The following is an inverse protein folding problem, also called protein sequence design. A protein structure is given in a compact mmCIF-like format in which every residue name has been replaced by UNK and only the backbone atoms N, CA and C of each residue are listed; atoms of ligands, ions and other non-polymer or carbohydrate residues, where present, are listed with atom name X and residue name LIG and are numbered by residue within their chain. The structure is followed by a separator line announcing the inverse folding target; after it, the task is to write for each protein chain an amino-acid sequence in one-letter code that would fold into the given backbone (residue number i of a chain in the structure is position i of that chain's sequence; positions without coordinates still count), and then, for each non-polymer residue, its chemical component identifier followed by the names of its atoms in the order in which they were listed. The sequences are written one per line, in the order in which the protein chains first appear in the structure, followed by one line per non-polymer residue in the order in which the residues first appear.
data_IF_797360295049
#
_entry.id   IF_797360295049
#
_cell.length_a   1.000
_cell.length_b   1.000
_cell.length_c   1.000
_cell.angle_alpha   90.00
_cell.angle_beta   90.00
_cell.angle_gamma   90.00
#
_symmetry.space_group_name_H-M   'P 1'
#
loop_
_entity.id
_entity.type
_entity.pdbx_description
1 polymer ?
#
# COMPACT_ATOMS: atom_id res chain seq x y z
N UNK A 1 13.42 11.36 5.55
CA UNK A 1 13.22 10.07 4.63
C UNK A 1 11.51 10.14 4.44
N UNK A 2 11.84 10.16 2.54
CA UNK A 2 10.69 10.32 1.62
C UNK A 2 10.28 8.83 1.66
N UNK A 3 9.37 8.44 2.12
CA UNK A 3 9.09 7.22 1.66
C UNK A 3 8.73 6.65 0.61
N UNK A 4 9.04 4.98 0.73
CA UNK A 4 8.77 4.07 -0.57
C UNK A 4 7.15 3.36 -1.10
N UNK A 5 6.96 3.03 -1.45
CA UNK A 5 5.52 2.41 -1.92
C UNK A 5 4.68 2.60 -0.86
N UNK A 6 4.73 1.73 -0.24
CA UNK A 6 4.13 1.08 1.21
C UNK A 6 3.53 2.28 2.27
N UNK A 7 4.83 2.86 2.38
CA UNK A 7 4.43 4.44 3.26
C UNK A 7 3.61 5.44 2.30
N UNK A 8 3.64 5.43 1.08
CA UNK A 8 2.63 6.34 0.50
C UNK A 8 1.23 5.58 0.54
N UNK A 9 0.88 4.03 0.02
CA UNK A 9 -0.28 3.64 0.22
C UNK A 9 -0.72 3.79 1.61
N UNK A 10 -0.03 3.97 2.74
CA UNK A 10 -0.25 4.15 4.26
C UNK A 10 -1.04 5.47 4.00
N UNK A 11 -0.29 6.33 3.43
CA UNK A 11 -0.59 7.70 4.41
C UNK A 11 -1.74 7.99 2.96
N UNK A 12 -2.23 7.75 1.83
CA UNK A 12 -3.07 7.37 1.65
C UNK A 12 -4.95 6.93 2.08
N UNK A 13 -4.48 5.74 2.38
CA UNK A 13 -5.57 4.90 3.17
C UNK A 13 -5.24 5.48 4.56
N UNK A 14 -4.56 6.05 5.26
CA UNK A 14 -4.72 6.93 6.87
C UNK A 14 -5.38 8.13 6.07
N UNK A 15 -5.22 9.38 5.37
CA UNK A 15 -5.47 10.40 4.80
C UNK A 15 -7.39 10.46 4.56
N UNK A 16 -7.18 9.18 3.64
CA UNK A 16 -8.77 9.04 3.03
C UNK A 16 -9.86 8.61 3.63
N UNK A 17 -9.32 7.61 4.92
CA UNK A 17 -10.24 7.53 5.94
C UNK A 17 -10.52 8.55 6.70
N UNK A 18 -9.76 9.67 7.57
CA UNK A 18 -9.36 10.36 8.35
C UNK A 18 -10.35 11.42 7.53
N UNK A 19 -10.23 11.99 6.29
CA UNK A 19 -11.06 12.48 5.47
C UNK A 19 -12.51 12.43 5.35
N UNK A 20 -13.21 11.01 5.41
CA UNK A 20 -14.51 10.69 5.61
C UNK A 20 -14.29 10.63 6.81
N UNK A 21 -14.17 10.08 7.73
CA UNK A 21 -14.28 10.58 9.38
C UNK A 21 -14.49 11.81 9.82
N UNK A 22 -13.95 12.83 9.28
CA UNK A 22 -13.77 14.44 10.03
C UNK A 22 -14.95 15.05 8.76
N UNK A 23 -15.47 14.20 7.66
CA UNK A 23 -16.50 14.67 6.32
C UNK A 23 -15.71 16.43 5.85
N UNK A 24 -14.11 15.84 5.83
CA UNK A 24 -13.43 16.65 4.99
C UNK A 24 -12.81 15.94 3.73
N UNK A 25 -12.61 16.59 2.60
CA UNK A 25 -11.88 16.53 1.11
C UNK A 25 -10.27 16.52 1.70
N UNK A 26 -9.61 14.78 1.77
CA UNK A 26 -8.94 14.55 1.58
C UNK A 26 -7.95 15.02 0.36
N UNK A 27 -6.57 15.75 0.13
CA UNK A 27 -5.79 16.35 -0.82
C UNK A 27 -4.34 16.45 -0.28
N UNK A 28 -3.65 16.49 -1.15
CA UNK A 28 -2.23 16.33 -1.20
C UNK A 28 -1.56 18.00 -2.12
N UNK A 29 -0.57 18.02 -1.64
CA UNK A 29 -0.10 19.51 -1.92
C UNK A 29 0.16 19.07 -3.06
N UNK A 30 -0.22 20.32 -4.16
CA UNK A 30 0.67 20.62 -5.36
C UNK A 30 1.83 20.07 -5.79
N UNK A 31 2.68 20.49 -4.73
CA UNK A 31 4.21 20.54 -4.71
C UNK A 31 5.13 19.50 -4.38
N UNK A 32 4.37 18.48 -4.20
CA UNK A 32 4.69 17.08 -3.20
C UNK A 32 5.38 15.91 -4.39
N UNK A 33 6.53 16.75 -4.66
CA UNK A 33 7.75 16.11 -5.65
C UNK A 33 7.60 14.45 -5.59
N UNK A 34 7.58 13.64 -4.24
CA UNK A 34 7.58 12.06 -4.38
C UNK A 34 6.47 11.57 -4.72
N UNK A 35 4.90 12.05 -4.42
CA UNK A 35 3.67 11.74 -4.59
C UNK A 35 3.63 11.61 -5.79
N UNK A 36 4.16 12.77 -6.74
CA UNK A 36 4.00 12.85 -8.09
C UNK A 36 4.58 11.76 -8.89
N UNK A 37 6.34 11.41 -8.32
CA UNK A 37 6.25 9.97 -8.89
C UNK A 37 5.73 8.74 -8.61
N UNK A 38 5.34 9.10 -7.64
CA UNK A 38 3.98 7.59 -7.30
C UNK A 38 3.18 7.59 -7.69
N UNK A 39 2.34 8.48 -8.35
CA UNK A 39 1.10 8.85 -8.72
C UNK A 39 1.03 8.00 -10.27
N UNK A 40 2.70 8.23 -11.27
CA UNK A 40 3.03 7.29 -12.73
C UNK A 40 2.68 5.93 -12.06
N UNK A 41 3.72 5.58 -11.04
CA UNK A 41 3.43 3.91 -10.65
C UNK A 41 1.99 3.55 -10.16
N UNK A 42 0.96 4.52 -9.52
CA UNK A 42 0.28 3.82 -8.84
C UNK A 42 -0.92 4.12 -10.18
N UNK A 43 -0.90 5.24 -11.13
CA UNK A 43 -1.89 5.00 -12.06
C UNK A 43 -1.79 3.35 -13.10
N UNK A 44 -0.43 2.92 -12.83
CA UNK A 44 -0.38 1.91 -13.78
C UNK A 44 -1.09 0.66 -13.05
N UNK A 45 -0.39 0.58 -12.01
CA UNK A 45 -0.63 -0.20 -11.12
C UNK A 45 -2.21 -0.61 -10.33
N UNK A 46 -2.95 0.93 -10.09
CA UNK A 46 -4.33 0.88 -9.31
C UNK A 46 -5.13 1.52 -10.04
N UNK A 47 -5.89 1.63 -11.22
CA UNK A 47 -6.36 2.31 -11.52
C UNK A 47 -7.31 3.01 -10.86
N UNK A 48 -8.21 2.30 -9.63
CA UNK A 48 -8.99 3.34 -8.85
C UNK A 48 -8.49 4.20 -8.13
N UNK A 49 -6.58 4.63 -7.43
CA UNK A 49 -6.18 5.30 -6.96
C UNK A 49 -6.55 6.72 -7.05
N UNK A 50 -6.41 7.27 -8.30
CA UNK A 50 -6.83 8.63 -8.57
C UNK A 50 -8.26 8.93 -8.37
N UNK A 51 -9.73 8.24 -8.74
CA UNK A 51 -10.96 8.57 -8.15
C UNK A 51 -11.13 9.43 -7.19
N UNK A 52 -10.30 9.25 -6.27
CA UNK A 52 -10.34 9.49 -5.03
C UNK A 52 -9.55 10.85 -3.71
N UNK A 53 -9.18 10.78 -4.83
CA UNK A 53 -7.62 12.45 -4.07
C UNK A 53 -7.10 13.26 -5.24
N UNK A 54 -7.36 14.53 -4.39
CA UNK A 54 -6.98 16.05 -4.80
C UNK A 54 -6.14 16.33 -4.93
N UNK A 55 -5.13 17.30 -5.46
CA UNK A 55 -4.35 18.63 -5.35
C UNK A 55 -4.77 19.62 -4.77
N UNK A 56 -4.89 19.89 -3.80
CA UNK A 56 -4.66 21.43 -3.09
C UNK A 56 -4.23 22.60 -4.03
N UNK A 57 -4.94 23.35 -4.76
CA UNK A 57 -4.37 24.29 -5.57
C UNK A 57 -3.50 25.41 -4.79
N UNK A 58 -2.67 26.02 -6.08
CA UNK A 58 -1.32 26.31 -5.51
C UNK A 58 -2.01 27.68 -4.41
N UNK A 59 -3.12 28.55 -5.13
CA UNK A 59 -3.32 29.38 -4.20
C UNK A 59 -3.89 29.35 -3.18
N UNK A 60 -4.18 28.13 -2.57
CA UNK A 60 -5.05 28.51 -1.29
C UNK A 60 -4.04 28.43 0.17
N UNK A 61 -4.29 29.08 0.82
CA UNK A 61 -3.52 29.78 2.04
C UNK A 61 -4.08 29.71 2.96
N UNK A 62 -5.50 29.25 3.68
CA UNK A 62 -5.98 29.01 5.01
C UNK A 62 -5.53 27.65 5.12
N UNK A 63 -4.64 27.84 5.39
CA UNK A 63 -3.84 26.34 5.97
C UNK A 63 -3.45 26.30 7.25
N UNK A 64 -4.11 25.73 8.40
CA UNK A 64 -3.99 25.49 9.94
C UNK A 64 -2.96 23.82 10.20
N UNK A 65 -2.26 24.19 10.96
CA UNK A 65 -1.39 22.84 11.01
C UNK A 65 -1.58 22.65 12.49
N UNK A 66 -2.00 20.72 12.78
CA UNK A 66 -2.40 20.49 14.11
C UNK A 66 -0.99 19.31 14.05
N UNK A 67 -0.93 19.00 15.03
CA UNK A 67 0.32 17.47 15.24
C UNK A 67 -0.56 16.94 16.01
N UNK A 68 -1.48 15.97 15.23
CA UNK A 68 -1.70 14.84 15.57
C UNK A 68 -0.99 13.33 16.04
N UNK A 69 -0.12 13.07 15.99
CA UNK A 69 0.99 11.88 16.30
C UNK A 69 2.09 12.56 16.67
N UNK A 70 2.78 12.00 17.64
CA UNK A 70 4.53 12.39 17.66
C UNK A 70 5.43 11.09 17.52
N UNK A 71 4.88 9.96 17.15
CA UNK A 71 5.57 8.48 16.91
C UNK A 71 5.09 8.63 15.11
N UNK A 72 5.81 7.61 14.36
CA UNK A 72 4.87 6.99 12.71
C UNK A 72 4.58 6.51 13.23
N UNK A 73 4.42 5.37 14.07
CA UNK A 73 3.45 4.70 14.47
C UNK A 73 2.22 4.30 15.54
N UNK A 74 2.02 5.09 16.23
CA UNK A 74 0.94 5.84 17.14
C UNK A 74 -0.08 5.75 16.42
N UNK A 75 -1.08 5.11 16.71
CA UNK A 75 -2.69 5.29 17.06
C UNK A 75 -2.76 6.60 17.74
N UNK A 76 -3.76 7.57 17.03
CA UNK A 76 -4.68 8.39 17.72
C UNK A 76 -5.76 9.03 16.90
N UNK A 77 -6.61 8.53 17.76
CA UNK A 77 -7.95 8.47 17.19
C UNK A 77 -8.28 10.32 16.89
N UNK A 78 -8.22 10.02 15.32
CA UNK A 78 -8.82 11.67 14.91
C UNK A 78 -9.78 12.60 14.93
N UNK A 79 -11.00 12.03 15.94
CA UNK A 79 -11.83 12.46 16.64
C UNK A 79 -11.39 13.83 17.41
N UNK A 80 -10.28 13.64 18.07
CA UNK A 80 -9.60 14.59 18.75
C UNK A 80 -9.35 15.68 17.86
N UNK A 81 -9.25 16.39 16.44
CA UNK A 81 -9.73 17.08 16.26
C UNK A 81 -11.48 17.60 16.16
N UNK A 82 -12.13 16.97 16.30
CA UNK A 82 -13.32 17.78 16.19
C UNK A 82 -13.97 18.51 17.97
N UNK A 83 -13.11 17.84 18.65
CA UNK A 83 -13.05 18.86 19.87
C UNK A 83 -12.06 20.27 20.40
N UNK A 84 -11.11 20.24 19.13
CA UNK A 84 -10.61 21.12 18.77
C UNK A 84 -11.19 22.98 18.16
N UNK A 85 -10.46 23.53 18.37
CA UNK A 85 -10.75 24.76 17.35
C UNK A 85 -10.41 24.56 15.79
N UNK A 86 -9.50 23.30 15.74
CA UNK A 86 -9.41 22.76 13.97
C UNK A 86 -10.63 21.86 13.74
N UNK A 87 -11.63 21.56 14.21
CA UNK A 87 -13.24 21.47 13.64
C UNK A 87 -13.72 22.47 12.37
N UNK A 88 -13.80 23.45 12.62
CA UNK A 88 -14.09 24.10 11.52
C UNK A 88 -12.79 24.85 11.07
N UNK A 89 -11.71 24.47 10.69
CA UNK A 89 -10.59 25.04 10.28
C UNK A 89 -10.94 24.75 8.44
N UNK A 90 -10.55 25.79 7.41
CA UNK A 90 -10.89 25.80 6.31
C UNK A 90 -9.68 24.79 5.74
N UNK A 91 -8.67 24.79 5.88
CA UNK A 91 -7.51 23.96 5.88
C UNK A 91 -7.04 22.81 6.79
N UNK A 92 -6.92 22.10 6.85
CA UNK A 92 -5.59 21.01 7.78
C UNK A 92 -5.08 20.07 7.47
N UNK A 93 -3.62 20.86 7.70
CA UNK A 93 -2.30 20.05 7.12
C UNK A 93 -2.03 19.63 8.83
N UNK A 94 -2.47 17.84 8.64
CA UNK A 94 -1.67 17.08 9.92
C UNK A 94 -0.77 16.68 9.64
N UNK A 95 -0.09 17.42 10.91
CA UNK A 95 1.19 16.58 11.42
C UNK A 95 1.34 15.42 12.11
N UNK A 96 2.42 14.35 11.41
CA UNK A 96 2.58 13.42 12.56
C UNK A 96 4.02 12.78 11.67
N UNK A 97 4.43 11.98 12.47
CA UNK A 97 6.33 11.86 12.01
C UNK A 97 5.63 10.80 10.94
N UNK A 98 6.76 10.29 9.92
CA UNK A 98 6.54 10.13 8.63
C UNK A 98 5.19 8.55 8.11
N UNK A 99 4.68 9.37 7.53
CA UNK A 99 3.29 8.60 6.82
C UNK A 99 2.14 7.85 7.50
N UNK A 100 2.00 8.25 8.74
CA UNK A 100 0.22 8.04 9.31
C UNK A 100 0.54 6.38 8.94
N UNK A 101 1.71 5.81 9.97
CA UNK A 101 2.00 4.41 9.60
C UNK A 101 0.92 3.27 10.64
N UNK A 102 -0.44 3.15 10.49
CA UNK A 102 -1.06 2.38 11.62
C UNK A 102 -2.74 1.86 10.54
N UNK A 103 -2.62 1.13 10.50
CA UNK A 103 -3.92 0.41 9.82
C UNK A 103 -5.08 0.91 10.10
N UNK A 104 -5.18 1.21 11.74
CA UNK A 104 -6.48 1.09 12.57
C UNK A 104 -7.33 2.76 11.92
N UNK A 105 -6.40 3.56 11.58
CA UNK A 105 -6.95 4.70 10.32
C UNK A 105 -7.88 4.05 9.42
N UNK A 106 -7.87 3.38 8.77
CA UNK A 106 -8.80 2.75 7.96
C UNK A 106 -8.98 1.40 7.84
N UNK A 107 -9.21 0.62 8.42
CA UNK A 107 -9.48 -0.72 8.42
C UNK A 107 -10.99 -0.83 8.51
N UNK A 108 -11.97 0.18 9.35
CA UNK A 108 -13.14 0.48 9.29
C UNK A 108 -13.62 0.32 7.80
N UNK A 109 -12.71 0.73 7.17
CA UNK A 109 -13.22 0.82 5.62
C UNK A 109 -12.47 -0.21 5.12
N UNK A 110 -11.78 -1.09 5.08
CA UNK A 110 -11.07 -2.47 4.94
C UNK A 110 -11.82 -2.60 2.91
N UNK A 111 -13.20 -2.83 3.17
CA UNK A 111 -14.06 -2.60 1.45
C UNK A 111 -13.38 -1.73 0.11
N UNK A 112 -13.68 -0.45 0.85
CA UNK A 112 -13.15 1.11 0.31
C UNK A 112 -11.99 0.93 0.23
N UNK A 113 -10.87 0.76 1.12
CA UNK A 113 -9.21 0.28 0.74
C UNK A 113 -8.84 -0.46 -0.48
N UNK A 114 -9.56 -1.60 -0.59
CA UNK A 114 -9.69 -2.60 -1.20
C UNK A 114 -9.66 -2.22 -2.90
N UNK A 115 -10.79 -1.67 -2.82
CA UNK A 115 -11.49 -1.16 -4.28
C UNK A 115 -10.72 -0.34 -4.59
N UNK A 116 -9.68 0.84 -3.87
CA UNK A 116 -8.76 1.81 -4.21
C UNK A 116 -7.57 1.32 -4.67
N UNK A 117 -7.53 0.33 -4.13
CA UNK A 117 -5.80 -0.35 -4.52
C UNK A 117 -6.32 -2.05 -5.09
N UNK A 118 -7.37 -1.99 -5.44
CA UNK A 118 -7.78 -2.66 -7.11
C UNK A 118 -6.42 -2.85 -7.73
N UNK A 119 -6.05 -4.09 -8.20
CA UNK A 119 -4.85 -4.39 -9.38
C UNK A 119 -5.17 -4.05 -11.03
N UNK A 120 -4.64 -3.40 -11.40
CA UNK A 120 -4.83 -3.38 -12.48
C UNK A 120 -5.24 -4.75 -13.50
N UNK A 121 -6.27 -5.25 -14.20
CA UNK A 121 -6.70 -6.30 -14.91
C UNK A 121 -5.88 -6.57 -16.05
N UNK A 122 -5.14 -5.67 -16.87
CA UNK A 122 -4.26 -5.63 -17.74
C UNK A 122 -2.54 -6.33 -16.71
N UNK A 123 -2.34 -5.63 -15.58
CA UNK A 123 -1.15 -6.09 -14.79
C UNK A 123 -1.30 -7.95 -14.48
N UNK A 124 -2.42 -7.90 -13.99
CA UNK A 124 -2.98 -9.63 -13.36
C UNK A 124 -2.75 -10.32 -14.99
N UNK A 125 -3.29 -9.72 -15.45
CA UNK A 125 -3.44 -11.23 -16.90
C UNK A 125 -2.22 -11.17 -17.50
N UNK A 126 -0.87 -10.16 -17.41
CA UNK A 126 0.46 -9.92 -17.61
C UNK A 126 1.58 -10.91 -16.67
N UNK A 127 1.07 -10.67 -15.16
CA UNK A 127 1.62 -11.38 -13.92
C UNK A 127 1.56 -12.96 -13.88
N UNK A 128 0.44 -13.16 -14.38
CA UNK A 128 -0.40 -14.46 -14.37
C UNK A 128 0.29 -15.05 -15.56
N UNK A 129 0.75 -14.74 -16.85
CA UNK A 129 1.27 -15.35 -17.77
C UNK A 129 2.58 -15.52 -17.66
N UNK A 130 3.32 -14.35 -16.73
CA UNK A 130 5.04 -14.81 -16.28
C UNK A 130 5.02 -15.48 -15.32
N UNK A 131 4.02 -16.05 -14.40
CA UNK A 131 4.07 -16.73 -13.36
C UNK A 131 4.09 -18.15 -13.97
N UNK A 132 3.34 -18.51 -14.95
CA UNK A 132 3.00 -19.75 -15.46
C UNK A 132 3.81 -20.04 -16.55
N UNK A 133 4.60 -18.96 -16.93
CA UNK A 133 5.77 -19.45 -17.93
C UNK A 133 6.90 -19.95 -16.93
N UNK A 134 7.12 -18.88 -15.69
CA UNK A 134 8.35 -19.20 -15.24
C UNK A 134 8.28 -20.70 -14.15
N UNK A 135 6.54 -20.91 -13.82
CA UNK A 135 6.29 -21.99 -13.03
C UNK A 135 6.82 -23.34 -14.17
N UNK A 136 6.87 -23.62 -15.29
CA UNK A 136 6.88 -24.67 -16.36
C UNK A 136 8.30 -24.86 -16.84
N UNK A 137 8.95 -23.33 -16.51
CA UNK A 137 10.65 -23.24 -17.04
C UNK A 137 11.47 -23.82 -16.16
N UNK A 138 10.88 -23.44 -14.21
CA UNK A 138 11.49 -24.10 -13.08
C UNK A 138 11.15 -25.28 -12.83
N UNK A 139 10.21 -26.34 -13.02
CA UNK A 139 9.76 -28.01 -13.02
C UNK A 139 10.33 -28.21 -14.23
N UNK A 140 10.98 -27.62 -15.21
CA UNK A 140 11.79 -28.48 -15.98
C UNK A 140 13.12 -28.02 -15.90
N UNK A 141 13.75 -27.12 -14.94
CA UNK A 141 14.85 -27.09 -14.49
C UNK A 141 15.44 -26.60 -13.22
N UNK A 142 15.34 -28.18 -12.69
CA UNK A 142 15.87 -28.37 -10.95
C UNK A 142 17.13 -27.71 -10.79
N UNK A 143 17.56 -26.67 -10.18
CA UNK A 143 17.98 -25.36 -9.43
C UNK A 143 18.32 -25.52 -8.70
N UNK A 144 17.95 -26.64 -7.63
CA UNK A 144 18.12 -26.88 -6.20
C UNK A 144 19.04 -28.14 -6.68
N UNK A 145 20.13 -28.40 -7.04
CA UNK A 145 21.10 -29.43 -7.16
C UNK A 145 22.26 -28.91 -6.21
N UNK A 146 22.10 -27.55 -5.59
CA UNK A 146 24.07 -26.96 -5.06
C UNK A 146 23.32 -26.99 -3.38
N UNK A 147 22.23 -27.00 -2.98
CA UNK A 147 21.71 -27.46 -1.22
C UNK A 147 21.69 -28.30 -1.45
N UNK A 148 22.65 -29.23 -0.66
CA UNK A 148 23.24 -30.56 0.17
C UNK A 148 21.97 -31.20 1.44
N UNK A 149 20.57 -30.48 1.30
CA UNK A 149 19.77 -30.81 1.87
C UNK A 149 18.33 -32.12 0.76
N UNK A 150 18.66 -33.43 1.55
CA UNK A 150 17.89 -34.00 0.79
C UNK A 150 16.37 -33.75 0.16
N UNK A 151 16.11 -33.42 -0.48
CA UNK A 151 15.31 -33.25 -1.23
C UNK A 151 13.84 -34.44 -1.66
N UNK A 152 13.15 -34.08 -0.52
CA UNK A 152 12.08 -35.23 -0.30
C UNK A 152 11.22 -33.80 -0.21
N UNK A 153 11.16 -32.61 0.58
CA UNK A 153 9.87 -31.53 1.23
C UNK A 153 9.88 -30.06 -0.02
N UNK A 154 10.77 -30.23 -0.75
CA UNK A 154 11.11 -28.59 -1.36
C UNK A 154 11.18 -29.05 -2.66
N UNK A 155 10.19 -28.96 -3.59
CA UNK A 155 9.71 -29.06 -4.79
C UNK A 155 9.84 -27.69 -5.62
N UNK A 156 9.17 -26.88 -4.62
CA UNK A 156 8.59 -25.75 -5.32
C UNK A 156 9.20 -24.60 -4.60
N UNK A 157 10.41 -24.16 -4.89
CA UNK A 157 10.62 -23.40 -4.07
C UNK A 157 11.01 -21.97 -5.10
N UNK A 158 10.17 -20.96 -5.37
CA UNK A 158 9.87 -20.11 -6.44
C UNK A 158 10.96 -18.98 -5.74
N UNK A 159 12.46 -18.02 -6.43
CA UNK A 159 12.63 -17.15 -6.27
C UNK A 159 12.30 -15.91 -7.17
N UNK A 160 11.35 -14.98 -6.94
CA UNK A 160 10.25 -13.85 -7.48
C UNK A 160 11.55 -13.10 -8.28
N UNK A 161 12.54 -12.79 -7.60
CA UNK A 161 13.56 -12.00 -8.00
C UNK A 161 14.17 -12.12 -9.61
N UNK A 162 14.22 -13.08 -10.33
CA UNK A 162 14.63 -13.59 -10.82
C UNK A 162 13.96 -13.21 -12.57
N UNK A 163 12.63 -12.61 -11.97
CA UNK A 163 11.36 -12.25 -13.14
C UNK A 163 11.76 -10.64 -13.27
N UNK A 164 12.40 -9.90 -12.65
CA UNK A 164 12.52 -8.82 -12.48
C UNK A 164 11.57 -7.70 -12.76
N UNK A 165 10.40 -8.32 -11.56
CA UNK A 165 9.29 -7.60 -11.42
C UNK A 165 9.62 -5.82 -10.66
N UNK A 166 8.64 -4.63 -10.85
CA UNK A 166 8.53 -3.73 -10.48
C UNK A 166 8.11 -4.06 -9.30
N UNK A 167 7.67 -3.12 -7.76
CA UNK A 167 7.64 -3.09 -6.66
C UNK A 167 6.04 -3.42 -6.61
N UNK A 168 5.11 -2.43 -7.57
CA UNK A 168 3.93 -3.18 -7.93
C UNK A 168 2.92 -3.95 -8.20
N UNK A 169 4.22 -4.72 -9.28
CA UNK A 169 4.36 -6.28 -9.92
C UNK A 169 4.44 -6.82 -9.40
N UNK A 170 5.22 -7.12 -8.15
CA UNK A 170 5.55 -7.90 -6.93
C UNK A 170 4.53 -8.42 -6.16
N UNK A 171 4.12 -7.12 -5.46
CA UNK A 171 2.71 -6.87 -4.96
C UNK A 171 1.52 -7.67 -5.69
N UNK A 172 1.15 -7.47 -7.02
CA UNK A 172 0.26 -7.78 -7.88
C UNK A 172 0.43 -9.62 -7.50
N UNK A 173 1.45 -10.37 -7.91
CA UNK A 173 2.03 -11.25 -7.56
C UNK A 173 1.36 -11.89 -6.71
N UNK A 174 2.14 -11.46 -5.57
CA UNK A 174 1.68 -11.69 -4.25
C UNK A 174 0.02 -12.38 -4.28
N UNK A 175 -0.33 -11.29 -4.50
CA UNK A 175 -1.72 -11.18 -4.17
C UNK A 175 -2.42 -12.60 -5.28
N UNK A 176 -2.09 -12.97 -6.15
CA UNK A 176 -2.31 -13.99 -7.15
C UNK A 176 -2.20 -15.20 -7.25
N UNK A 177 -0.77 -15.39 -6.65
CA UNK A 177 -0.43 -17.05 -6.13
C UNK A 177 -0.45 -17.13 -4.53
N UNK A 178 0.08 -16.01 -3.85
CA UNK A 178 0.20 -16.60 -2.16
C UNK A 178 -0.99 -16.62 -1.56
N UNK A 179 -1.59 -17.72 -0.95
CA UNK A 179 -2.72 -17.79 -0.31
C UNK A 179 -2.10 -17.67 1.31
N UNK A 180 -1.13 -17.45 1.77
CA UNK A 180 -0.11 -16.98 3.10
C UNK A 180 0.76 -16.57 2.59
N UNK A 181 1.37 -15.17 4.09
CA UNK A 181 2.38 -14.58 3.91
C UNK A 181 3.15 -14.59 5.30
N UNK A 182 4.35 -15.01 4.99
CA UNK A 182 5.28 -14.64 6.17
C UNK A 182 6.10 -14.06 6.23
N UNK A 183 6.68 -12.70 6.75
CA UNK A 183 7.67 -11.64 6.97
C UNK A 183 8.76 -11.78 8.01
N UNK A 184 9.54 -11.58 7.70
CA UNK A 184 10.85 -11.79 8.47
C UNK A 184 11.12 -10.25 8.99
N UNK A 185 10.60 -9.30 8.23
CA UNK A 185 11.03 -7.81 8.12
C UNK A 185 9.49 -6.94 8.92
N UNK A 186 9.28 -7.03 9.91
CA UNK A 186 8.05 -6.59 10.73
C UNK A 186 7.97 -5.27 10.42
N UNK A 187 8.97 -4.55 10.58
CA UNK A 187 9.24 -3.02 9.86
C UNK A 187 8.55 -2.87 8.67
N UNK A 188 8.38 -3.81 7.54
CA UNK A 188 8.09 -3.57 6.41
C UNK A 188 6.22 -2.96 6.01
N UNK A 189 6.78 -1.40 5.67
CA UNK A 189 5.11 -1.17 5.14
C UNK A 189 4.53 -1.87 3.83
N UNK A 190 5.70 -2.18 3.22
CA UNK A 190 5.80 -2.93 1.79
C UNK A 190 5.37 -4.46 2.09
N UNK A 191 5.37 -4.94 3.02
CA UNK A 191 5.23 -6.44 3.49
C UNK A 191 3.62 -6.27 3.88
N UNK A 192 3.67 -5.25 4.86
CA UNK A 192 2.33 -4.98 5.20
C UNK A 192 1.05 -5.13 4.54
N UNK A 193 1.69 -4.38 3.23
CA UNK A 193 0.53 -3.75 2.29
C UNK A 193 0.15 -4.87 1.56
N UNK A 194 1.17 -5.95 1.39
CA UNK A 194 1.26 -7.42 0.60
C UNK A 194 0.00 -8.08 0.92
N UNK A 195 0.61 -8.16 2.21
CA UNK A 195 -0.72 -8.88 3.58
C UNK A 195 -1.46 -8.41 3.39
N UNK A 196 -2.02 -6.98 3.80
CA UNK A 196 -3.18 -6.75 3.79
C UNK A 196 -4.15 -6.94 2.07
N UNK A 197 -3.32 -6.55 1.30
CA UNK A 197 -4.45 -7.10 -0.26
C UNK A 197 -4.32 -8.31 -0.47
N UNK A 198 -3.90 -9.22 0.43
CA UNK A 198 -4.65 -10.64 0.27
C UNK A 198 -5.55 -10.94 0.14
N UNK A 199 -6.38 -12.00 -0.46
CA UNK A 199 -7.75 -12.79 -0.45
C UNK A 199 -7.88 -13.44 1.23
N UNK A 200 -8.80 -12.88 1.31
CA UNK A 200 -9.34 -13.47 2.81
C UNK A 200 -9.68 -14.91 2.71
N UNK A 201 -8.87 -15.62 3.56
CA UNK A 201 -8.61 -17.06 3.49
C UNK A 201 -9.72 -17.71 4.13
N UNK A 202 -11.29 -17.72 3.67
CA UNK A 202 -11.99 -18.32 4.15
C UNK A 202 -11.94 -19.35 5.14
N UNK A 203 -11.88 -19.19 6.67
CA UNK A 203 -11.63 -20.00 7.39
C UNK A 203 -13.14 -21.10 7.21
N UNK A 204 -13.51 -22.26 6.39
CA UNK A 204 -14.21 -23.12 6.53
C UNK A 204 -14.39 -23.54 7.88
#
# INVERSE_FOLDING_TARGET
MCGQMGNQIYRYASLYAMGKLLKRTPVYLHNETILLKMEEEFSKIFPNFYKRIYYLRPDFDEIEKFRLIQSCCDFVDPEIILKTNHSTSKGLKLIGGPNFINYKYFDHLRNDILEIFKFNENVILNISQLWNSAKLSQDQNNFISNLKFKNELFNNIYRVSDLKLSRGEEMCLANQVCDSLLLSAPFSTFGFWMAYLLPEVGFL
#
